data_IF_975837427062
#
_entry.id   IF_975837427062
#
_cell.length_a   1.000
_cell.length_b   1.000
_cell.length_c   1.000
_cell.angle_alpha   90.00
_cell.angle_beta   90.00
_cell.angle_gamma   90.00
#
_symmetry.space_group_name_H-M   'P 1'
#
loop_
_entity.id
_entity.type
_entity.pdbx_description
1 polymer ?
#
# COMPACT_ATOMS: atom_id res chain seq x y z
N UNK A 1 -3.18 -16.81 -29.72
CA UNK A 1 -4.14 -17.02 -28.87
C UNK A 1 -3.01 -15.57 -27.82
N UNK A 2 -2.74 -14.74 -27.23
CA UNK A 2 -2.24 -13.91 -26.31
C UNK A 2 -3.39 -14.31 -24.99
N UNK A 3 -2.68 -14.95 -24.21
CA UNK A 3 -3.54 -15.66 -23.05
C UNK A 3 -3.68 -14.36 -22.31
N UNK A 4 -5.33 -13.92 -21.79
CA UNK A 4 -5.78 -12.92 -21.42
C UNK A 4 -4.87 -13.06 -19.53
N UNK A 5 -4.40 -11.95 -19.73
CA UNK A 5 -3.54 -12.22 -18.76
C UNK A 5 -4.41 -11.68 -17.52
N UNK A 6 -4.69 -12.55 -15.98
CA UNK A 6 -5.04 -12.01 -14.66
C UNK A 6 -4.56 -10.76 -14.28
N UNK A 7 -5.53 -10.14 -13.70
CA UNK A 7 -4.62 -8.61 -12.90
C UNK A 7 -4.85 -9.20 -11.18
N UNK A 8 -4.24 -9.84 -11.28
CA UNK A 8 -4.07 -10.67 -10.00
C UNK A 8 -2.64 -10.36 -8.90
N UNK A 9 -2.37 -11.00 -7.85
CA UNK A 9 -0.88 -11.36 -7.09
C UNK A 9 0.21 -11.08 -7.95
N UNK A 10 0.26 -12.33 -8.72
CA UNK A 10 1.40 -12.37 -9.57
C UNK A 10 1.78 -11.14 -10.74
N UNK A 11 0.83 -10.82 -11.24
CA UNK A 11 1.09 -10.01 -11.92
C UNK A 11 1.20 -8.59 -11.65
N UNK A 12 0.76 -8.24 -9.82
CA UNK A 12 1.48 -7.19 -9.29
C UNK A 12 2.15 -7.38 -9.34
N UNK A 13 3.18 -8.38 -8.56
CA UNK A 13 3.98 -8.48 -8.42
C UNK A 13 5.38 -8.38 -9.41
N UNK A 14 5.02 -9.16 -10.76
CA UNK A 14 5.61 -8.50 -12.11
C UNK A 14 5.89 -7.16 -12.41
N UNK A 15 4.53 -6.62 -12.24
CA UNK A 15 5.03 -5.06 -12.33
C UNK A 15 5.26 -4.33 -11.30
N UNK A 16 5.68 -5.13 -10.22
CA UNK A 16 6.11 -3.87 -8.99
C UNK A 16 8.01 -4.35 -9.26
N UNK A 17 8.34 -5.62 -9.48
CA UNK A 17 9.41 -6.01 -9.98
C UNK A 17 10.02 -4.86 -11.39
N UNK A 18 9.40 -4.62 -12.68
CA UNK A 18 9.49 -4.22 -13.89
C UNK A 18 9.76 -2.52 -13.53
N UNK A 19 8.80 -2.52 -12.63
CA UNK A 19 9.11 -0.78 -12.18
C UNK A 19 10.42 -0.49 -11.44
N UNK A 20 11.16 -1.08 -10.67
CA UNK A 20 12.47 -1.71 -10.01
C UNK A 20 11.65 -1.25 -8.52
N UNK A 21 10.48 -1.77 -7.80
CA UNK A 21 9.99 -1.53 -7.07
C UNK A 21 10.37 -3.02 -5.99
N UNK A 22 11.05 -3.87 -6.19
CA UNK A 22 12.23 -4.98 -6.06
C UNK A 22 13.42 -4.99 -6.41
N UNK A 23 14.64 -5.15 -5.22
CA UNK A 23 16.01 -4.73 -5.36
C UNK A 23 16.37 -5.89 -5.07
N UNK A 24 17.49 -6.53 -5.39
CA UNK A 24 18.37 -7.36 -5.21
C UNK A 24 19.73 -6.83 -4.76
N UNK A 25 20.15 -7.28 -3.42
CA UNK A 25 21.77 -6.22 -3.14
C UNK A 25 21.95 -6.38 -1.74
N UNK A 26 22.69 -5.61 -0.95
CA UNK A 26 23.01 -5.43 0.44
C UNK A 26 21.94 -3.85 1.16
N UNK A 27 20.89 -4.05 1.70
CA UNK A 27 20.38 -2.88 1.82
C UNK A 27 20.17 -2.27 3.86
N UNK A 28 20.39 -1.75 3.79
CA UNK A 28 20.58 -0.84 5.20
C UNK A 28 19.77 0.44 5.45
N UNK A 29 18.90 -0.01 5.65
CA UNK A 29 17.11 0.93 5.40
C UNK A 29 16.98 2.07 7.32
N UNK A 30 17.44 0.86 7.95
CA UNK A 30 17.07 1.58 9.20
C UNK A 30 18.15 0.74 10.46
N UNK A 31 18.29 1.14 11.59
CA UNK A 31 18.14 0.62 12.47
C UNK A 31 17.80 -1.24 12.72
N UNK A 32 16.95 -0.99 12.70
CA UNK A 32 15.69 -2.48 12.63
C UNK A 32 15.99 -3.30 11.39
N UNK A 33 16.37 -3.02 9.91
CA UNK A 33 16.90 -3.55 8.72
C UNK A 33 18.16 -3.26 8.05
N UNK A 34 18.82 -4.14 8.49
CA UNK A 34 20.38 -3.66 8.18
C UNK A 34 20.32 -5.08 7.31
N UNK A 35 21.34 -5.15 6.87
CA UNK A 35 21.79 -5.96 5.79
C UNK A 35 20.93 -6.71 5.03
N UNK A 36 19.64 -6.34 4.57
CA UNK A 36 18.40 -7.13 3.96
C UNK A 36 18.84 -7.76 2.32
N UNK A 37 19.06 -8.72 2.04
CA UNK A 37 19.34 -8.93 1.11
C UNK A 37 18.48 -8.29 0.07
N UNK A 38 17.21 -7.70 0.53
CA UNK A 38 16.10 -7.33 -0.87
C UNK A 38 15.67 -6.53 -0.09
N UNK A 39 14.99 -5.01 -0.83
CA UNK A 39 14.65 -3.95 -0.76
C UNK A 39 13.59 -4.21 -1.51
N UNK A 40 12.42 -3.67 -0.84
CA UNK A 40 10.56 -3.27 -1.31
C UNK A 40 10.58 -1.85 -1.40
N UNK A 41 10.06 -1.33 -2.27
CA UNK A 41 9.86 0.07 -2.64
C UNK A 41 8.15 -0.11 -3.63
N UNK A 42 7.13 -0.21 -2.34
CA UNK A 42 5.86 0.06 -3.30
C UNK A 42 5.97 1.09 -4.19
N UNK A 43 6.43 2.50 -3.23
CA UNK A 43 5.85 3.97 -4.11
C UNK A 43 6.33 3.92 -5.94
N UNK A 44 6.62 2.78 -6.18
CA UNK A 44 6.89 2.96 -7.44
C UNK A 44 5.56 2.66 -8.23
N UNK A 45 4.60 2.17 -7.50
CA UNK A 45 3.00 2.00 -8.51
C UNK A 45 2.36 3.39 -8.74
N UNK A 46 3.02 4.38 -8.06
CA UNK A 46 2.27 5.93 -8.50
C UNK A 46 2.40 6.10 -9.83
N UNK A 47 3.47 5.26 -10.62
CA UNK A 47 3.91 5.58 -11.63
C UNK A 47 3.42 4.78 -12.82
N UNK A 48 2.14 3.82 -12.21
CA UNK A 48 1.27 2.56 -12.63
C UNK A 48 0.06 3.09 -11.94
N UNK A 49 -0.73 3.39 -12.88
CA UNK A 49 -2.38 3.74 -12.48
C UNK A 49 -3.51 2.34 -12.41
N UNK A 50 -2.66 1.83 -13.20
CA UNK A 50 -3.23 0.45 -13.25
C UNK A 50 -2.92 -0.41 -12.53
N UNK A 51 -1.61 -0.45 -12.23
CA UNK A 51 -1.02 -1.30 -10.89
C UNK A 51 -1.42 -0.51 -9.36
N UNK A 52 -1.35 0.71 -9.73
CA UNK A 52 -2.09 1.12 -8.30
C UNK A 52 -3.26 0.61 -7.70
N UNK A 53 -4.38 0.71 -9.04
CA UNK A 53 -5.66 0.22 -8.64
C UNK A 53 -5.95 -1.66 -8.26
N UNK A 54 -4.96 -1.94 -8.82
CA UNK A 54 -5.12 -3.68 -9.02
C UNK A 54 -4.69 -3.52 -7.32
N UNK A 55 -3.74 -2.92 -6.96
CA UNK A 55 -3.04 -3.11 -5.39
C UNK A 55 -4.00 -2.71 -4.63
N UNK A 56 -4.95 -1.51 -4.68
CA UNK A 56 -6.28 -1.31 -4.06
C UNK A 56 -7.07 -2.77 -3.92
N UNK A 57 -7.66 -3.14 -4.89
CA UNK A 57 -8.83 -3.88 -5.31
C UNK A 57 -8.29 -5.57 -4.37
N UNK A 58 -6.92 -6.17 -4.61
CA UNK A 58 -6.00 -6.92 -3.80
C UNK A 58 -6.18 -6.45 -2.33
N UNK A 59 -6.07 -5.23 -1.98
CA UNK A 59 -5.85 -4.91 -0.84
C UNK A 59 -7.30 -5.40 0.27
N UNK A 60 -8.70 -5.05 -0.90
CA UNK A 60 -9.87 -4.88 -0.04
C UNK A 60 -10.14 -6.87 -0.19
N UNK A 61 -9.56 -7.46 -1.41
CA UNK A 61 -10.06 -8.83 -1.34
C UNK A 61 -9.52 -9.92 -0.19
N UNK A 62 -8.11 -9.10 0.44
CA UNK A 62 -7.83 -9.52 1.59
C UNK A 62 -8.24 -9.09 2.70
N UNK A 63 -8.63 -7.75 3.21
CA UNK A 63 -9.67 -7.48 4.09
C UNK A 63 -11.24 -7.90 4.00
N UNK A 64 -11.73 -8.34 3.36
CA UNK A 64 -12.90 -9.08 2.89
C UNK A 64 -12.63 -10.68 3.29
N UNK A 65 -11.86 -10.76 3.38
CA UNK A 65 -11.37 -12.39 3.54
C UNK A 65 -10.96 -12.45 4.91
N UNK A 66 -10.02 -11.65 5.38
CA UNK A 66 -9.71 -11.51 6.66
C UNK A 66 -10.91 -11.35 7.78
N UNK A 67 -11.98 -10.47 7.40
CA UNK A 67 -13.34 -9.92 7.86
C UNK A 67 -14.53 -11.48 7.98
N UNK A 68 -14.30 -12.31 7.61
CA UNK A 68 -15.01 -13.36 6.93
C UNK A 68 -14.82 -14.52 7.35
N UNK A 69 -13.58 -14.48 8.05
CA UNK A 69 -13.38 -15.64 9.03
C UNK A 69 -13.81 -16.15 10.01
N UNK A 70 -13.93 -17.06 10.61
CA UNK A 70 -14.24 -17.56 12.07
C UNK A 70 -14.20 -17.07 13.21
N UNK A 71 -12.35 -17.02 13.22
CA UNK A 71 -11.82 -15.81 13.66
C UNK A 71 -11.45 -14.39 13.23
N UNK A 72 -12.09 -13.32 12.74
CA UNK A 72 -11.80 -12.45 12.01
C UNK A 72 -10.40 -11.99 13.02
N UNK A 73 -9.92 -11.73 11.92
CA UNK A 73 -7.70 -11.02 11.83
C UNK A 73 -8.16 -9.31 12.10
N UNK A 74 -9.40 -8.81 10.75
CA UNK A 74 -10.05 -7.31 10.61
C UNK A 74 -10.92 -7.36 11.36
N UNK A 75 -11.51 -6.59 12.32
CA UNK A 75 -12.43 -6.05 12.46
C UNK A 75 -13.27 -4.82 11.20
N UNK A 76 -14.38 -4.78 11.41
CA UNK A 76 -15.28 -3.79 10.67
C UNK A 76 -14.50 -2.59 11.19
N UNK A 77 -14.34 -1.25 10.39
CA UNK A 77 -14.31 -0.40 10.46
C UNK A 77 -14.98 0.99 9.31
N UNK A 78 -14.40 1.95 9.73
CA UNK A 78 -14.61 3.40 8.80
C UNK A 78 -14.31 4.19 8.31
N UNK A 79 -12.72 4.14 8.77
CA UNK A 79 -11.98 4.75 8.62
C UNK A 79 -10.56 4.33 8.26
N UNK A 80 -9.67 4.82 7.45
CA UNK A 80 -8.55 4.52 6.45
C UNK A 80 -7.42 5.46 7.31
N UNK A 81 -6.50 4.54 8.07
CA UNK A 81 -5.44 5.61 8.29
C UNK A 81 -3.88 5.42 7.53
N UNK A 82 -3.52 6.29 6.33
CA UNK A 82 -2.36 6.21 5.50
C UNK A 82 -1.10 6.84 6.37
N UNK A 83 0.31 5.60 6.37
CA UNK A 83 1.32 6.38 7.35
C UNK A 83 2.19 6.76 6.33
N UNK A 84 2.62 8.08 6.45
CA UNK A 84 2.98 9.07 5.21
C UNK A 84 4.43 8.38 4.86
N UNK A 85 5.36 8.40 4.08
CA UNK A 85 4.68 8.97 2.67
C UNK A 85 4.25 7.50 2.11
N UNK A 86 4.85 7.14 2.04
CA UNK A 86 4.68 5.50 1.33
C UNK A 86 3.05 5.11 1.37
N UNK A 87 2.84 5.00 2.42
CA UNK A 87 1.43 4.21 3.01
C UNK A 87 0.28 5.26 2.58
N UNK A 88 0.45 6.36 2.50
CA UNK A 88 -0.07 7.27 2.15
C UNK A 88 -1.01 7.35 0.94
N UNK A 89 -0.32 7.00 0.01
CA UNK A 89 -0.61 6.74 -1.74
C UNK A 89 -1.19 5.48 -1.68
N UNK A 90 -1.24 4.09 -0.92
CA UNK A 90 -1.91 2.90 -1.03
C UNK A 90 -3.23 3.11 -0.37
N UNK A 91 -2.95 3.87 0.44
CA UNK A 91 -4.16 4.51 1.71
C UNK A 91 -5.02 5.50 0.71
N UNK A 92 -4.73 6.06 -0.02
CA UNK A 92 -5.70 7.20 -0.97
C UNK A 92 -5.89 5.94 -1.99
N UNK A 93 -5.47 5.03 -2.72
CA UNK A 93 -6.44 4.65 -3.31
C UNK A 93 -6.92 3.19 -3.34
N UNK A 94 -6.80 2.93 -1.86
CA UNK A 94 -7.65 2.33 -1.47
C UNK A 94 -9.09 3.09 -1.11
N UNK A 95 -8.97 4.15 -0.43
CA UNK A 95 -9.99 5.04 -0.38
C UNK A 95 -10.58 5.29 -1.39
N UNK A 96 -10.01 5.46 -2.35
CA UNK A 96 -10.86 5.51 -4.02
C UNK A 96 -11.50 4.27 -4.10
N UNK A 97 -11.58 3.19 -4.27
CA UNK A 97 -11.78 2.14 -4.71
C UNK A 97 -12.72 1.80 -3.92
N UNK A 98 -12.97 2.27 -2.34
CA UNK A 98 -13.75 1.84 -1.14
C UNK A 98 -15.05 2.51 -1.17
N UNK A 99 -14.76 4.08 -1.05
CA UNK A 99 -15.74 5.01 -0.56
C UNK A 99 -15.01 5.43 0.87
N UNK A 100 -14.22 4.75 1.13
CA UNK A 100 -14.02 4.90 2.68
C UNK A 100 -13.53 5.93 2.80
N UNK A 101 -13.82 6.53 4.19
CA UNK A 101 -12.68 7.89 4.66
C UNK A 101 -11.08 7.51 5.02
N UNK A 102 -10.63 8.99 4.57
CA UNK A 102 -9.31 8.50 4.67
C UNK A 102 -8.59 9.60 5.93
N UNK A 103 -7.98 9.12 7.04
CA UNK A 103 -7.30 9.97 7.28
C UNK A 103 -5.84 9.89 7.75
N UNK A 104 -5.15 10.86 7.89
CA UNK A 104 -3.36 10.57 7.97
C UNK A 104 -2.73 11.17 9.18
N UNK A 105 -1.76 10.89 9.95
CA UNK A 105 -0.93 11.41 10.88
C UNK A 105 0.13 12.65 10.06
N UNK A 106 -0.03 14.00 10.54
CA UNK A 106 1.36 14.87 9.86
C UNK A 106 2.67 14.27 10.98
N UNK A 107 3.75 14.26 9.85
CA UNK A 107 4.58 13.94 11.09
C UNK A 107 5.50 15.68 11.33
N UNK A 108 5.21 16.34 11.33
CA UNK A 108 5.15 17.57 12.17
C UNK A 108 3.83 18.37 12.10
N UNK A 109 3.80 18.78 13.51
CA UNK A 109 2.49 19.57 13.68
C UNK A 109 2.89 21.05 13.09
N UNK A 110 1.54 20.93 12.34
CA UNK A 110 0.90 22.58 12.18
C UNK A 110 1.48 23.54 13.06
N UNK A 111 2.59 24.35 12.61
CA UNK A 111 2.60 25.80 13.59
C UNK A 111 1.69 26.64 14.08
N UNK A 112 1.35 26.48 15.15
CA UNK A 112 0.19 26.16 16.02
C UNK A 112 -0.10 28.06 15.61
N UNK A 113 -1.37 27.76 14.72
CA UNK A 113 -1.69 28.92 14.91
C UNK A 113 -2.02 29.45 16.49
N UNK A 114 -1.49 30.28 16.80
CA UNK A 114 -1.84 31.08 18.02
C UNK A 114 -2.83 31.43 17.71
N UNK A 115 -4.30 31.22 18.31
CA UNK A 115 -5.46 32.02 18.25
C UNK A 115 -5.17 32.51 19.63
N UNK A 116 -4.67 34.13 19.51
CA UNK A 116 -5.08 35.43 20.65
C UNK A 116 -6.33 35.58 20.58
#
# INVERSE_FOLDING_TARGET
MAKEQSLDNLWLAQILFDLGGVQFGNFTVSESAVSSPVFVNPKVLISNPTALRVASKLMQQEINLAQSLRRPRVHPFSVIAGVPVGGLLLATAYSLETNIPLIYARSRPKGLANVE
#
